data_IF_034144430503
#
_entry.id   IF_034144430503
#
_cell.length_a   1.000
_cell.length_b   1.000
_cell.length_c   1.000
_cell.angle_alpha   90.00
_cell.angle_beta   90.00
_cell.angle_gamma   90.00
#
_symmetry.space_group_name_H-M   'P 1'
#
loop_
_entity.id
_entity.type
_entity.pdbx_description
1 polymer ?
#
# COMPACT_ATOMS: atom_id res chain seq x y z
N UNK A 1 0.32 13.19 5.81
CA UNK A 1 1.42 13.30 5.52
C UNK A 1 2.28 12.94 4.79
N UNK A 2 2.14 12.96 3.36
CA UNK A 2 3.10 12.57 2.07
C UNK A 2 4.63 12.40 2.16
N UNK A 3 4.90 11.17 2.40
CA UNK A 3 6.65 11.03 2.45
C UNK A 3 7.06 10.97 0.95
N UNK A 4 7.26 12.48 0.32
CA UNK A 4 8.34 11.40 -1.20
C UNK A 4 9.33 11.37 -0.36
N UNK A 5 10.17 10.37 -1.35
CA UNK A 5 11.21 10.10 -1.35
C UNK A 5 12.60 11.04 -1.45
N UNK A 6 13.46 11.09 -0.04
CA UNK A 6 14.30 11.75 0.51
C UNK A 6 15.14 11.66 -0.87
N UNK A 7 15.56 13.09 -1.29
CA UNK A 7 16.91 13.37 -2.25
C UNK A 7 18.09 12.32 -1.40
N UNK A 8 18.67 10.94 -1.82
CA UNK A 8 19.53 10.82 -1.61
C UNK A 8 20.66 11.54 -2.02
N UNK A 9 21.83 12.20 -1.13
CA UNK A 9 22.68 12.60 -1.77
C UNK A 9 23.94 12.07 -3.03
N UNK A 10 23.38 10.09 -3.18
CA UNK A 10 24.48 9.46 -3.69
C UNK A 10 23.55 9.44 -4.98
N UNK A 11 22.79 9.63 -4.73
CA UNK A 11 21.93 9.57 -6.57
C UNK A 11 21.76 11.03 -7.76
N UNK A 12 22.59 10.29 -8.49
CA UNK A 12 22.92 11.49 -9.56
C UNK A 12 21.64 11.78 -10.60
N UNK A 13 20.35 11.73 -10.00
CA UNK A 13 19.04 12.39 -10.19
C UNK A 13 18.69 12.73 -8.89
N UNK A 14 18.32 13.99 -9.41
CA UNK A 14 17.61 15.14 -8.42
C UNK A 14 16.21 14.90 -8.97
N UNK A 15 15.73 13.75 -7.89
CA UNK A 15 13.96 14.31 -7.73
C UNK A 15 13.66 15.36 -7.47
N UNK A 16 12.08 15.69 -7.93
CA UNK A 16 11.27 17.12 -7.84
C UNK A 16 11.10 17.17 -5.98
N UNK A 17 11.49 18.23 -5.29
CA UNK A 17 11.00 18.13 -4.10
C UNK A 17 9.23 18.38 -3.79
N UNK A 18 9.01 17.08 -3.64
CA UNK A 18 7.03 17.22 -3.57
C UNK A 18 6.53 17.70 -4.48
N UNK A 19 5.55 16.85 -5.51
CA UNK A 19 4.73 17.69 -6.29
C UNK A 19 3.58 18.72 -5.53
N UNK A 20 3.29 19.44 -5.89
CA UNK A 20 2.48 20.39 -5.80
C UNK A 20 1.01 19.55 -5.51
N UNK A 21 0.15 19.84 -4.71
CA UNK A 21 -1.40 19.29 -4.70
C UNK A 21 -1.65 19.67 -6.02
N UNK A 22 -1.45 20.38 -6.75
CA UNK A 22 -2.41 21.06 -8.34
C UNK A 22 -1.65 20.12 -9.01
N UNK A 23 -0.15 19.42 -8.63
CA UNK A 23 0.21 18.69 -10.05
C UNK A 23 -0.41 16.99 -9.71
N UNK A 24 -0.78 17.06 -8.67
CA UNK A 24 -1.52 15.41 -7.97
C UNK A 24 -2.78 15.27 -8.59
N UNK A 25 -3.82 16.42 -8.06
CA UNK A 25 -4.69 17.08 -8.25
C UNK A 25 -5.47 17.72 -9.56
N UNK A 26 -4.97 17.05 -10.93
CA UNK A 26 -5.31 17.71 -12.26
C UNK A 26 -6.14 17.01 -12.40
N UNK A 27 -6.84 16.20 -11.85
CA UNK A 27 -8.57 15.82 -12.01
C UNK A 27 -9.23 17.01 -11.76
N UNK A 28 -9.74 16.87 -13.26
CA UNK A 28 -10.53 18.51 -13.16
C UNK A 28 -11.72 18.36 -11.85
N UNK A 29 -12.31 19.65 -11.78
CA UNK A 29 -13.53 20.31 -10.33
C UNK A 29 -14.28 18.67 -9.74
N UNK A 30 -13.90 18.72 -8.79
CA UNK A 30 -14.49 17.88 -8.34
C UNK A 30 -15.24 16.10 -9.18
N UNK A 31 -14.42 15.34 -8.88
CA UNK A 31 -14.97 13.99 -9.37
C UNK A 31 -15.65 13.45 -8.65
N UNK A 32 -16.30 12.76 -9.29
CA UNK A 32 -17.85 12.34 -9.59
C UNK A 32 -17.55 10.58 -9.15
N UNK A 33 -18.02 10.18 -7.83
CA UNK A 33 -17.76 8.81 -7.16
C UNK A 33 -19.35 8.46 -6.84
N UNK A 34 -19.43 7.48 -7.60
CA UNK A 34 -20.44 6.63 -7.29
C UNK A 34 -20.36 5.32 -6.13
N UNK A 35 -20.87 4.71 -5.16
CA UNK A 35 -20.91 3.56 -4.52
C UNK A 35 -22.04 3.37 -4.37
N UNK A 36 -22.49 1.53 -4.25
CA UNK A 36 -23.94 0.90 -3.54
C UNK A 36 -23.09 -0.01 -3.17
N UNK A 37 -24.04 -0.72 -1.97
CA UNK A 37 -24.37 -1.54 -1.04
C UNK A 37 -25.16 -2.22 -1.06
N UNK A 38 -25.46 -3.43 -1.36
CA UNK A 38 -27.02 -4.39 -1.02
C UNK A 38 -26.24 -5.57 -0.13
N UNK A 39 -26.99 -5.72 0.82
CA UNK A 39 -27.21 -6.59 1.61
C UNK A 39 -28.38 -7.36 2.18
N UNK A 40 -28.78 -8.63 2.57
CA UNK A 40 -29.23 -9.54 3.32
C UNK A 40 -28.66 -10.21 4.20
N UNK A 41 -29.64 -10.01 5.73
CA UNK A 41 -29.43 -10.82 6.40
C UNK A 41 -30.22 -12.05 6.79
N UNK A 42 -29.26 -13.37 7.42
CA UNK A 42 -30.13 -14.38 7.61
C UNK A 42 -30.14 -14.77 8.79
N UNK A 43 -30.63 -15.47 9.34
CA UNK A 43 -30.58 -16.06 10.87
C UNK A 43 -29.36 -16.47 11.14
N UNK A 44 -28.47 -16.89 10.33
CA UNK A 44 -26.88 -17.48 10.27
C UNK A 44 -25.91 -16.82 9.77
N UNK A 45 -26.02 -15.45 9.44
CA UNK A 45 -25.24 -14.95 8.65
C UNK A 45 -25.31 -14.08 7.79
N UNK A 46 -25.10 -12.93 6.85
CA UNK A 46 -25.28 -12.48 6.15
C UNK A 46 -24.82 -12.47 4.76
N UNK A 47 -24.80 -11.62 3.73
CA UNK A 47 -24.12 -11.49 2.74
C UNK A 47 -24.53 -10.37 1.77
N UNK A 48 -23.52 -9.61 1.11
CA UNK A 48 -23.32 -8.44 0.74
C UNK A 48 -22.44 -8.13 -0.78
N UNK A 49 -22.92 -7.28 -1.74
CA UNK A 49 -22.55 -7.30 -2.56
C UNK A 49 -22.24 -5.44 -2.75
N UNK A 50 -21.33 -5.15 -3.44
CA UNK A 50 -20.48 -4.06 -3.17
C UNK A 50 -20.06 -3.69 -4.51
N UNK A 51 -20.58 -2.27 -5.34
CA UNK A 51 -19.99 -1.88 -6.59
C UNK A 51 -19.32 -0.29 -6.08
N UNK A 52 -18.70 0.10 -6.82
CA UNK A 52 -17.69 1.52 -6.34
C UNK A 52 -16.84 2.30 -8.11
N UNK A 53 -17.03 2.95 -8.20
CA UNK A 53 -16.46 3.88 -9.47
C UNK A 53 -16.01 5.47 -8.93
N UNK A 54 -14.85 5.42 -8.70
CA UNK A 54 -14.30 7.03 -8.78
C UNK A 54 -12.61 6.58 -8.93
N UNK A 55 -12.15 7.12 -8.09
CA UNK A 55 -10.66 7.09 -7.89
C UNK A 55 -9.99 6.52 -6.91
N UNK A 56 -8.72 6.03 -6.88
CA UNK A 56 -7.63 5.63 -5.65
C UNK A 56 -7.73 6.69 -5.17
N UNK A 57 -7.21 5.82 -3.95
CA UNK A 57 -7.01 6.97 -2.62
C UNK A 57 -5.30 6.92 -2.03
N UNK A 58 -4.77 6.57 -3.53
CA UNK A 58 -3.20 6.78 -3.32
C UNK A 58 -3.14 7.37 -4.76
N UNK A 59 -1.86 8.42 -4.64
CA UNK A 59 -1.43 8.68 -6.10
C UNK A 59 -0.12 7.56 -6.62
N UNK A 60 -0.61 7.60 -7.95
CA UNK A 60 0.08 6.72 -8.51
C UNK A 60 1.49 7.61 -9.50
N UNK A 61 2.09 6.54 -10.17
CA UNK A 61 3.18 7.31 -11.02
C UNK A 61 2.48 6.99 -12.41
N UNK A 62 2.10 8.47 -12.88
CA UNK A 62 1.35 8.51 -14.33
C UNK A 62 2.52 8.78 -15.40
N UNK A 63 3.22 9.02 -15.16
CA UNK A 63 4.48 9.67 -16.25
C UNK A 63 5.72 10.16 -16.12
N UNK A 64 6.76 10.32 -17.01
CA UNK A 64 8.23 10.96 -16.38
C UNK A 64 8.34 11.82 -17.74
N UNK A 65 8.97 12.82 -17.27
CA UNK A 65 9.54 13.50 -18.27
C UNK A 65 11.06 14.22 -17.95
N UNK A 66 11.99 13.64 -19.07
CA UNK A 66 13.71 13.80 -18.81
C UNK A 66 13.89 15.12 -19.97
N UNK A 67 14.81 15.91 -18.99
CA UNK A 67 15.21 16.72 -19.66
C UNK A 67 17.23 16.82 -19.40
N UNK A 68 17.60 17.21 -20.59
CA UNK A 68 18.75 16.97 -20.69
C UNK A 68 19.46 18.24 -21.53
N UNK A 69 20.81 18.73 -20.61
CA UNK A 69 21.48 20.10 -21.31
C UNK A 69 23.07 19.95 -21.42
N UNK A 70 23.31 20.38 -22.23
CA UNK A 70 24.69 20.33 -22.45
C UNK A 70 25.17 18.81 -23.81
N UNK A 71 26.67 19.08 -23.78
CA UNK A 71 27.11 18.07 -24.96
C UNK A 71 27.12 16.77 -24.41
N UNK A 72 27.19 16.48 -22.97
CA UNK A 72 27.33 15.21 -22.67
C UNK A 72 26.33 14.62 -21.68
N UNK A 73 25.16 15.35 -21.80
CA UNK A 73 23.89 15.62 -21.00
C UNK A 73 24.14 15.47 -19.47
N UNK A 74 25.26 16.42 -19.05
CA UNK A 74 26.13 16.29 -18.24
C UNK A 74 24.64 16.84 -16.94
N UNK A 75 23.88 17.32 -17.27
CA UNK A 75 22.81 17.77 -15.89
C UNK A 75 21.36 17.36 -16.24
N UNK A 76 20.93 15.80 -16.02
CA UNK A 76 19.62 15.33 -16.48
C UNK A 76 18.96 15.83 -15.32
N UNK A 77 17.92 15.80 -15.93
CA UNK A 77 16.62 16.57 -14.68
C UNK A 77 15.39 15.63 -14.92
N UNK A 78 15.15 14.86 -13.97
CA UNK A 78 13.68 13.72 -13.91
C UNK A 78 12.47 14.15 -13.59
N UNK A 79 11.50 14.52 -14.31
CA UNK A 79 10.12 15.23 -13.59
C UNK A 79 9.56 14.36 -13.46
N UNK A 80 8.99 14.01 -12.39
CA UNK A 80 8.12 12.28 -12.03
C UNK A 80 6.74 13.07 -11.54
N UNK A 81 5.59 12.36 -12.92
CA UNK A 81 4.34 13.24 -12.83
C UNK A 81 3.33 11.84 -12.15
N UNK A 82 2.55 12.14 -11.10
CA UNK A 82 1.56 11.64 -10.43
C UNK A 82 0.20 12.27 -10.52
N UNK A 83 -0.32 10.70 -10.28
CA UNK A 83 -1.85 11.34 -10.90
C UNK A 83 -2.50 10.27 -10.16
N UNK A 84 -3.66 10.19 -10.00
CA UNK A 84 -4.67 9.47 -9.18
C UNK A 84 -5.87 8.53 -10.58
N UNK A 85 -6.05 7.41 -10.42
CA UNK A 85 -6.08 6.46 -11.47
C UNK A 85 -7.73 5.98 -11.25
N UNK A 86 -8.77 6.07 -12.01
CA UNK A 86 -9.71 5.92 -12.15
C UNK A 86 -10.35 3.99 -11.63
N UNK A 87 -10.82 3.94 -10.53
CA UNK A 87 -11.10 3.05 -10.22
C UNK A 87 -12.89 2.40 -10.35
N UNK A 88 -13.19 1.11 -10.47
CA UNK A 88 -14.06 0.84 -10.68
C UNK A 88 -14.15 -0.56 -9.73
N UNK A 89 -14.49 -0.77 -8.94
CA UNK A 89 -13.95 -2.00 -7.98
C UNK A 89 -16.17 -2.78 -8.36
N UNK A 90 -15.69 -4.28 -7.82
CA UNK A 90 -17.10 -5.03 -7.55
C UNK A 90 -16.83 -6.18 -6.67
N UNK A 91 -17.25 -6.17 -5.88
CA UNK A 91 -16.77 -6.70 -4.37
C UNK A 91 -18.13 -7.58 -4.26
N UNK A 92 -18.07 -8.82 -3.50
CA UNK A 92 -19.03 -9.72 -2.84
C UNK A 92 -18.08 -10.05 -1.37
N UNK A 93 -19.37 -9.86 -0.01
CA UNK A 93 -18.68 -10.20 1.63
C UNK A 93 -19.81 -10.92 1.99
N UNK A 94 -19.44 -11.45 2.87
CA UNK A 94 -20.61 -12.04 3.89
C UNK A 94 -19.77 -12.53 5.49
N UNK A 95 -20.72 -12.92 6.17
CA UNK A 95 -20.17 -13.64 7.46
C UNK A 95 -21.59 -14.78 7.88
N UNK A 96 -20.92 -15.18 8.69
CA UNK A 96 -21.27 -16.91 8.83
C UNK A 96 -21.05 -17.01 10.41
N UNK A 97 -22.32 -17.11 11.41
CA UNK A 97 -22.54 -17.72 12.74
C UNK A 97 -22.61 -18.68 13.07
N UNK A 98 -21.31 -19.76 13.75
CA UNK A 98 -21.65 -21.10 14.58
C UNK A 98 -21.32 -20.58 16.05
N UNK A 99 -22.61 -20.34 16.86
CA UNK A 99 -22.59 -20.27 18.70
C UNK A 99 -21.01 -19.03 18.63
N UNK A 100 -19.98 -19.44 19.43
CA UNK A 100 -19.04 -18.46 19.56
C UNK A 100 -17.91 -18.18 18.70
N UNK A 101 -18.09 -18.27 17.23
CA UNK A 101 -17.25 -18.26 15.91
C UNK A 101 -17.88 -17.81 15.62
N UNK A 102 -17.37 -16.28 14.49
CA UNK A 102 -17.88 -15.88 13.48
C UNK A 102 -16.57 -16.00 12.01
N UNK A 103 -17.27 -16.61 10.98
CA UNK A 103 -16.19 -16.47 9.99
C UNK A 103 -16.62 -15.16 8.84
N UNK A 104 -15.77 -14.13 8.48
CA UNK A 104 -16.21 -13.33 7.29
C UNK A 104 -15.08 -14.01 6.61
N UNK A 105 -16.10 -13.29 4.81
CA UNK A 105 -15.18 -13.55 3.77
C UNK A 105 -15.44 -12.36 2.82
N UNK A 106 -14.52 -11.90 2.32
CA UNK A 106 -14.61 -10.78 1.23
C UNK A 106 -13.33 -11.05 0.23
N UNK A 107 -14.27 -10.52 -0.81
CA UNK A 107 -13.73 -10.81 -2.22
C UNK A 107 -14.15 -9.44 -3.09
N UNK A 108 -12.83 -8.94 -3.67
CA UNK A 108 -13.56 -7.75 -4.83
C UNK A 108 -12.37 -7.87 -5.92
N UNK A 109 -12.87 -7.61 -7.06
CA UNK A 109 -12.13 -7.26 -8.30
C UNK A 109 -11.98 -5.87 -8.75
N UNK A 110 -11.13 -5.19 -9.31
CA UNK A 110 -10.68 -4.01 -9.40
C UNK A 110 -9.93 -3.61 -10.78
N UNK A 111 -10.82 -2.42 -11.31
CA UNK A 111 -9.95 -2.52 -12.70
C UNK A 111 -9.70 -1.19 -12.56
N UNK A 112 -8.47 -0.93 -12.45
CA UNK A 112 -7.43 0.93 -12.67
C UNK A 112 -7.36 1.42 -14.30
N UNK A 113 -7.35 2.49 -14.21
CA UNK A 113 -7.19 3.02 -15.34
C UNK A 113 -6.83 4.37 -15.24
N UNK A 114 -5.02 4.45 -15.29
CA UNK A 114 -4.52 6.23 -15.52
C UNK A 114 -5.55 6.88 -16.73
N UNK A 115 -6.02 7.76 -15.98
CA UNK A 115 -6.72 9.25 -17.45
C UNK A 115 -5.85 10.50 -17.22
N UNK A 116 -4.84 10.57 -16.67
CA UNK A 116 -3.70 11.50 -17.07
C UNK A 116 -3.31 11.66 -18.28
N UNK A 117 -3.94 12.73 -18.67
CA UNK A 117 -3.67 13.15 -20.30
C UNK A 117 -2.40 14.12 -20.26
N UNK A 118 -2.17 14.77 -19.15
CA UNK A 118 -1.54 16.29 -18.87
C UNK A 118 0.09 15.32 -18.34
N UNK A 119 0.62 14.85 -18.59
CA UNK A 119 2.00 14.83 -17.95
C UNK A 119 3.16 15.22 -18.76
N UNK A 120 2.93 16.34 -19.73
CA UNK A 120 3.94 17.08 -20.56
C UNK A 120 4.31 18.08 -19.39
N UNK A 121 5.34 18.55 -19.46
CA UNK A 121 6.20 19.36 -18.47
C UNK A 121 7.05 20.61 -18.85
N UNK A 122 7.05 21.97 -18.79
CA UNK A 122 7.96 22.84 -18.82
C UNK A 122 9.26 22.59 -18.49
N UNK A 123 10.24 22.73 -19.18
CA UNK A 123 11.87 22.41 -19.04
C UNK A 123 12.12 23.33 -17.81
N UNK A 124 12.96 23.01 -16.97
CA UNK A 124 13.55 23.44 -15.47
C UNK A 124 14.59 24.28 -16.18
N UNK A 125 14.94 24.52 -17.14
CA UNK A 125 16.22 25.09 -17.32
C UNK A 125 15.23 26.71 -18.44
N UNK A 126 16.10 27.54 -18.11
CA UNK A 126 16.23 29.22 -18.46
C UNK A 126 15.64 28.78 -19.68
N UNK A 127 15.23 29.78 -20.12
CA UNK A 127 14.15 30.36 -21.25
C UNK A 127 15.17 30.45 -22.63
N UNK A 128 16.83 30.84 -22.32
CA UNK A 128 17.81 31.14 -23.16
C UNK A 128 18.36 29.91 -23.36
N UNK A 129 17.86 28.73 -22.80
CA UNK A 129 18.77 27.18 -22.43
C UNK A 129 17.94 26.50 -23.24
N UNK A 130 19.08 25.56 -24.45
CA UNK A 130 17.82 25.03 -25.41
C UNK A 130 18.17 23.34 -24.61
N UNK A 131 17.03 22.77 -24.06
CA UNK A 131 17.79 20.89 -23.97
C UNK A 131 17.86 20.26 -24.74
N UNK A 132 19.32 19.33 -24.79
CA UNK A 132 19.65 18.69 -25.67
C UNK A 132 18.89 17.55 -25.87
N UNK A 133 18.23 17.05 -25.06
CA UNK A 133 17.12 15.88 -24.86
C UNK A 133 16.00 16.40 -23.89
N UNK A 134 14.92 16.48 -24.41
CA UNK A 134 13.60 16.18 -23.52
C UNK A 134 12.67 15.31 -24.43
N UNK A 135 12.22 14.69 -23.56
CA UNK A 135 11.20 13.68 -23.84
C UNK A 135 10.01 13.39 -22.49
N UNK A 136 8.92 12.90 -22.86
CA UNK A 136 7.60 12.46 -21.85
C UNK A 136 7.39 11.49 -22.18
N UNK A 137 7.01 10.49 -21.69
CA UNK A 137 6.81 9.25 -21.21
C UNK A 137 5.48 9.22 -20.18
N UNK A 138 4.52 8.67 -20.72
CA UNK A 138 3.35 8.27 -20.45
C UNK A 138 3.56 6.94 -19.99
N UNK A 139 2.94 6.58 -18.72
CA UNK A 139 2.87 5.43 -18.51
C UNK A 139 1.24 4.47 -19.26
N UNK A 140 0.03 5.64 -18.91
CA UNK A 140 -1.53 5.16 -19.08
C UNK A 140 -1.73 3.70 -19.02
N UNK A 141 -1.79 3.62 -17.53
CA UNK A 141 -1.46 2.12 -17.27
C UNK A 141 -2.81 1.89 -16.84
N UNK A 142 -3.05 0.73 -17.28
CA UNK A 142 -4.20 -0.28 -16.98
C UNK A 142 -4.11 -1.29 -16.13
N UNK A 143 -5.18 -1.61 -14.93
CA UNK A 143 -4.50 -3.15 -14.48
C UNK A 143 -6.23 -3.49 -13.92
N UNK A 144 -5.81 -4.61 -13.67
CA UNK A 144 -7.01 -5.52 -13.05
C UNK A 144 -6.00 -6.30 -12.38
N UNK A 145 -7.05 -6.05 -10.95
CA UNK A 145 -6.20 -7.30 -9.66
C UNK A 145 -7.17 -7.24 -9.02
N UNK A 146 -7.57 -8.40 -7.96
CA UNK A 146 -8.29 -8.70 -7.06
C UNK A 146 -7.40 -8.91 -5.68
N UNK A 147 -8.63 -8.88 -4.40
CA UNK A 147 -8.04 -8.90 -3.30
C UNK A 147 -9.33 -9.67 -2.51
N UNK A 148 -9.08 -10.74 -1.69
CA UNK A 148 -9.28 -11.01 -1.01
C UNK A 148 -9.17 -11.40 0.45
N UNK A 149 -10.07 -11.18 1.57
CA UNK A 149 -9.62 -11.49 2.94
C UNK A 149 -10.87 -12.47 3.69
N UNK A 150 -9.88 -13.37 4.52
CA UNK A 150 -10.64 -14.62 4.93
C UNK A 150 -10.62 -14.24 6.41
N UNK A 151 -11.58 -13.79 7.04
CA UNK A 151 -11.07 -13.89 9.01
C UNK A 151 -12.01 -14.72 9.44
N UNK A 152 -11.33 -15.33 10.56
CA UNK A 152 -12.47 -15.98 11.86
C UNK A 152 -12.41 -15.32 13.03
N UNK A 153 -13.29 -15.11 13.21
CA UNK A 153 -13.31 -14.52 15.00
C UNK A 153 -14.04 -15.79 15.65
N UNK A 154 -13.19 -15.75 17.00
CA UNK A 154 -13.91 -16.83 18.24
C UNK A 154 -13.44 -16.57 20.16
N UNK A 155 -14.45 -16.60 20.37
CA UNK A 155 -14.00 -16.94 21.95
C UNK A 155 -13.81 -18.27 22.37
N UNK A 156 -12.34 -17.66 22.79
CA UNK A 156 -11.83 -19.04 23.13
C UNK A 156 -11.71 -19.23 25.08
N UNK A 157 -11.51 -20.61 25.37
CA UNK A 157 -11.82 -20.56 27.05
C UNK A 157 -11.09 -19.79 27.39
N UNK A 158 -10.93 -19.19 28.56
CA UNK A 158 -10.50 -18.07 29.58
C UNK A 158 -10.79 -16.74 29.17
N UNK A 159 -11.76 -16.53 28.48
CA UNK A 159 -12.26 -15.23 27.56
C UNK A 159 -11.21 -14.54 26.70
N UNK A 160 -10.80 -15.41 26.45
CA UNK A 160 -9.32 -14.64 25.17
C UNK A 160 -10.36 -14.82 23.81
N UNK A 161 -10.26 -13.52 23.28
CA UNK A 161 -10.80 -13.16 22.34
C UNK A 161 -9.49 -12.93 21.16
N UNK A 162 -9.83 -14.06 20.14
CA UNK A 162 -9.32 -14.80 18.98
C UNK A 162 -9.86 -13.65 17.70
N UNK A 163 -8.99 -13.47 17.19
CA UNK A 163 -8.99 -12.64 15.31
C UNK A 163 -8.13 -13.28 14.88
N UNK A 164 -8.52 -14.58 14.15
CA UNK A 164 -7.23 -15.00 12.57
C UNK A 164 -8.02 -14.43 11.25
N UNK A 165 -7.02 -13.70 10.55
CA UNK A 165 -6.92 -13.31 8.83
C UNK A 165 -6.60 -13.56 8.12
N UNK A 166 -7.00 -14.17 6.68
CA UNK A 166 -6.03 -14.30 5.61
C UNK A 166 -6.41 -13.12 4.72
N UNK A 167 -4.64 -12.77 4.11
CA UNK A 167 -5.61 -11.38 3.26
C UNK A 167 -4.49 -12.06 1.88
N UNK A 168 -4.88 -12.03 0.87
CA UNK A 168 -4.41 -12.01 -0.51
C UNK A 168 -4.95 -11.25 -1.83
N UNK A 169 -3.92 -10.75 -2.18
CA UNK A 169 -3.95 -9.54 -3.58
C UNK A 169 -2.90 -10.48 -4.79
N UNK A 170 -3.60 -10.42 -5.89
CA UNK A 170 -2.74 -10.55 -7.03
C UNK A 170 -3.32 -9.48 -8.04
N UNK A 171 -2.69 -9.48 -8.92
CA UNK A 171 -2.70 -8.70 -10.50
C UNK A 171 -2.90 -9.78 -11.45
N UNK A 172 -4.11 -9.67 -12.00
CA UNK A 172 -4.52 -10.70 -13.08
C UNK A 172 -3.99 -10.38 -14.54
N UNK A 173 -4.35 -8.76 -14.92
CA UNK A 173 -3.63 -8.16 -16.19
C UNK A 173 -3.10 -6.70 -15.80
N UNK A 174 -1.96 -6.57 -16.44
CA UNK A 174 -1.07 -5.09 -16.38
C UNK A 174 -0.84 -5.23 -18.11
N UNK A 175 -1.40 -3.71 -18.14
CA UNK A 175 -0.80 -2.68 -19.54
C UNK A 175 -0.44 -1.45 -19.08
N UNK A 176 0.53 -1.11 -19.93
CA UNK A 176 1.37 0.27 -19.90
C UNK A 176 1.64 0.39 -21.19
N UNK A 177 1.98 2.20 -21.76
CA UNK A 177 2.20 2.19 -23.15
C UNK A 177 3.75 2.13 -22.89
N UNK A 178 4.03 2.25 -21.83
CA UNK A 178 5.82 2.24 -21.45
C UNK A 178 6.32 1.08 -20.67
N UNK A 179 5.71 0.23 -20.43
CA UNK A 179 6.38 -0.90 -19.62
C UNK A 179 5.11 -2.42 -20.15
N UNK A 180 5.64 -3.56 -20.03
CA UNK A 180 7.84 -3.56 -19.59
C UNK A 180 8.30 -3.43 -20.74
N UNK A 181 9.42 -2.64 -20.48
CA UNK A 181 10.47 -2.53 -21.30
C UNK A 181 11.10 -4.21 -21.91
N UNK A 182 11.30 -3.52 -23.24
CA UNK A 182 11.51 -4.33 -24.51
C UNK A 182 13.17 -4.88 -24.29
N UNK A 183 13.93 -4.13 -23.78
CA UNK A 183 15.18 -4.34 -23.65
C UNK A 183 15.97 -3.49 -22.20
N UNK A 184 16.91 -4.09 -21.35
CA UNK A 184 17.42 -3.08 -20.66
C UNK A 184 17.70 -1.63 -20.88
N UNK A 185 17.71 -0.88 -20.29
CA UNK A 185 18.06 0.45 -20.27
C UNK A 185 19.26 1.12 -19.63
N UNK A 186 20.88 0.73 -20.41
CA UNK A 186 21.83 1.55 -19.81
C UNK A 186 22.38 2.66 -20.64
N UNK A 187 21.90 3.92 -19.37
CA UNK A 187 22.23 5.13 -19.69
C UNK A 187 23.63 5.23 -18.61
N UNK A 188 24.36 6.33 -18.79
CA UNK A 188 25.62 6.84 -17.96
C UNK A 188 24.64 7.04 -16.17
N UNK A 189 25.46 5.98 -15.42
CA UNK A 189 25.86 6.26 -14.28
C UNK A 189 24.01 5.73 -13.94
N UNK A 190 23.12 4.91 -15.09
CA UNK A 190 22.04 4.35 -14.39
C UNK A 190 21.82 3.08 -15.12
N UNK A 191 21.44 1.71 -14.67
CA UNK A 191 21.41 0.16 -15.66
C UNK A 191 19.95 0.38 -14.93
N UNK A 192 19.39 -0.14 -15.66
CA UNK A 192 17.29 -0.62 -15.56
C UNK A 192 17.57 -1.48 -15.98
N UNK A 193 17.31 -2.80 -15.46
CA UNK A 193 16.61 -4.02 -16.00
C UNK A 193 15.52 -4.64 -15.94
N UNK A 194 15.47 -5.24 -17.48
CA UNK A 194 13.34 -5.67 -17.79
C UNK A 194 13.02 -6.16 -16.45
N UNK A 195 13.62 -6.93 -15.59
CA UNK A 195 13.06 -7.75 -14.67
C UNK A 195 12.58 -7.00 -13.57
N UNK A 196 13.37 -5.88 -13.53
CA UNK A 196 13.16 -5.36 -12.20
C UNK A 196 11.66 -4.30 -12.13
N UNK A 197 11.75 -3.83 -13.43
CA UNK A 197 10.77 -3.21 -14.04
C UNK A 197 8.96 -4.04 -14.60
N UNK A 198 9.33 -5.15 -13.73
CA UNK A 198 8.32 -6.05 -14.05
C UNK A 198 7.01 -5.48 -13.49
N UNK A 199 6.03 -5.29 -14.32
CA UNK A 199 4.34 -4.70 -13.78
C UNK A 199 4.17 -5.53 -12.59
N UNK A 200 4.40 -7.00 -12.12
CA UNK A 200 4.00 -7.68 -10.99
C UNK A 200 5.02 -7.11 -9.68
N UNK A 201 6.00 -6.23 -10.21
CA UNK A 201 6.64 -5.84 -9.12
C UNK A 201 6.55 -4.27 -8.71
N UNK A 202 5.68 -3.22 -9.80
CA UNK A 202 6.00 -2.18 -9.84
C UNK A 202 4.30 -1.90 -8.87
N UNK A 203 3.45 -2.40 -9.88
CA UNK A 203 2.22 -2.34 -9.75
C UNK A 203 1.68 -2.33 -7.87
N UNK A 204 1.04 -1.20 -7.84
CA UNK A 204 0.49 -1.12 -6.52
C UNK A 204 -1.13 -0.36 -6.71
N UNK A 205 -1.42 -1.12 -5.61
CA UNK A 205 -3.23 -1.32 -5.77
C UNK A 205 -3.25 0.80 -4.63
N UNK A 206 -3.97 0.99 -5.40
CA UNK A 206 -4.48 2.32 -4.98
C UNK A 206 -6.02 2.40 -3.80
N UNK A 207 -6.49 1.39 -4.39
CA UNK A 207 -8.00 1.33 -3.69
C UNK A 207 -7.90 -0.13 -3.50
N UNK A 208 -8.29 -0.25 -2.03
CA UNK A 208 -8.67 -1.37 -1.05
C UNK A 208 -7.96 -1.64 0.11
N UNK A 209 -7.45 -2.83 0.88
CA UNK A 209 -6.72 -2.93 1.73
C UNK A 209 -5.51 -2.52 1.62
N UNK A 210 -5.28 -1.14 2.88
CA UNK A 210 -4.07 -0.90 3.15
C UNK A 210 -2.67 -1.51 2.99
N UNK A 211 -2.92 -3.30 3.18
CA UNK A 211 -2.49 -4.54 3.40
C UNK A 211 -1.78 -4.66 2.07
N UNK A 212 -2.03 -4.35 1.10
CA UNK A 212 -1.45 -4.60 -0.37
C UNK A 212 -0.62 -3.47 -0.81
N UNK A 213 -0.18 -2.43 0.14
CA UNK A 213 0.97 -1.87 -0.07
C UNK A 213 1.97 -2.09 0.26
N UNK A 214 2.18 -3.34 2.02
CA UNK A 214 2.78 -4.28 2.28
C UNK A 214 3.04 -5.31 1.60
N UNK A 215 2.31 -6.34 1.16
CA UNK A 215 2.32 -7.33 1.09
C UNK A 215 1.39 -7.86 0.15
N UNK A 216 1.68 -8.89 -0.86
CA UNK A 216 0.73 -9.50 -1.26
C UNK A 216 -0.03 -10.62 -0.73
N UNK A 217 0.55 -11.64 0.22
CA UNK A 217 -0.28 -12.33 1.13
C UNK A 217 0.14 -12.02 2.44
N UNK A 218 -0.94 -12.12 3.73
CA UNK A 218 -0.52 -12.00 4.80
C UNK A 218 -1.26 -13.03 5.88
N UNK A 219 -0.73 -13.72 7.05
CA UNK A 219 -2.01 -13.91 7.93
C UNK A 219 -1.48 -12.89 8.80
N UNK A 220 -2.42 -12.17 9.30
CA UNK A 220 -3.43 -11.44 10.87
C UNK A 220 -3.32 -11.91 11.61
N UNK A 221 -3.11 -11.77 13.03
CA UNK A 221 -3.51 -12.76 14.35
C UNK A 221 -3.58 -11.67 15.20
N UNK A 222 -4.29 -12.25 16.18
CA UNK A 222 -4.54 -11.06 16.95
C UNK A 222 -5.24 -11.72 18.38
N UNK A 223 -4.95 -11.67 19.51
CA UNK A 223 -5.32 -12.33 20.75
C UNK A 223 -5.29 -11.03 22.07
N UNK A 224 -6.43 -11.15 22.43
CA UNK A 224 -7.06 -9.88 23.60
C UNK A 224 -7.48 -10.86 24.93
N UNK A 225 -6.94 -10.12 26.02
CA UNK A 225 -7.87 -10.88 27.41
C UNK A 225 -7.44 -9.47 27.70
N UNK A 226 -8.94 -9.47 28.80
CA UNK A 226 -8.96 -8.96 29.88
C UNK A 226 -9.19 -9.58 31.66
N UNK A 227 -8.39 -8.90 32.58
CA UNK A 227 -8.11 -9.18 33.63
C UNK A 227 -8.73 -8.16 34.53
N UNK A 228 -8.69 -8.30 35.38
CA UNK A 228 -9.51 -7.51 37.12
C UNK A 228 -10.89 -6.54 36.69
N UNK A 229 -11.54 -7.33 36.58
CA UNK A 229 -13.30 -6.96 35.88
C UNK A 229 -12.81 -5.91 34.45
N UNK A 230 -12.08 -6.20 33.93
CA UNK A 230 -11.20 -5.51 32.34
C UNK A 230 -10.55 -4.22 32.72
N UNK A 231 -10.43 -3.86 34.12
CA UNK A 231 -9.64 -2.97 34.30
C UNK A 231 -8.38 -2.98 33.59
N UNK A 232 -7.30 -4.21 33.57
CA UNK A 232 -6.24 -4.24 32.69
C UNK A 232 -6.45 -5.28 30.73
N UNK A 233 -6.04 -4.91 30.24
CA UNK A 233 -6.55 -5.48 29.03
C UNK A 233 -5.17 -5.50 28.46
N UNK A 234 -4.65 -6.92 28.10
CA UNK A 234 -3.54 -7.41 27.22
C UNK A 234 -3.54 -7.59 25.84
N UNK A 235 -3.50 -7.57 24.86
CA UNK A 235 -3.46 -7.59 23.40
C UNK A 235 -2.23 -7.86 22.55
N UNK A 236 -1.54 -8.98 22.19
CA UNK A 236 -0.78 -9.80 21.12
C UNK A 236 -1.68 -9.56 20.15
N UNK A 237 -0.90 -8.55 19.23
CA UNK A 237 -1.16 -8.71 17.42
C UNK A 237 0.27 -8.89 16.31
N UNK A 238 -0.03 -9.60 15.51
CA UNK A 238 0.81 -10.26 14.76
C UNK A 238 0.39 -9.81 13.14
N UNK A 239 1.26 -9.78 12.13
CA UNK A 239 0.97 -9.75 10.54
C UNK A 239 2.52 -10.29 10.40
N UNK A 240 1.98 -11.48 9.54
CA UNK A 240 3.28 -12.96 8.95
C UNK A 240 2.67 -12.33 7.35
N UNK A 241 4.04 -11.61 6.86
CA UNK A 241 4.05 -12.28 5.03
C UNK A 241 4.44 -12.84 4.64
N UNK A 242 3.28 -14.05 4.05
CA UNK A 242 3.25 -15.32 3.34
C UNK A 242 3.42 -15.59 2.14
N UNK A 243 4.04 -14.07 1.33
CA UNK A 243 4.08 -14.13 0.27
C UNK A 243 5.70 -14.62 -0.10
N UNK A 244 5.72 -16.05 -0.69
CA UNK A 244 7.12 -16.72 -1.08
C UNK A 244 7.33 -17.54 -2.48
N UNK A 245 6.48 -16.57 -3.18
CA UNK A 245 6.25 -17.52 -4.72
C UNK A 245 7.77 -17.46 -5.13
N UNK A 246 8.97 -17.02 -4.86
CA UNK A 246 10.32 -17.24 -5.39
C UNK A 246 11.10 -17.46 -4.26
N UNK A 247 10.57 -17.34 -3.15
CA UNK A 247 11.59 -17.54 -1.64
C UNK A 247 11.91 -19.10 -0.99
N UNK A 248 12.95 -19.44 -1.06
CA UNK A 248 12.71 -21.08 -0.17
C UNK A 248 13.38 -20.51 1.09
N UNK A 249 13.30 -20.03 2.33
CA UNK A 249 13.68 -19.12 3.20
C UNK A 249 12.51 -19.10 4.25
N UNK A 250 12.91 -18.81 5.34
CA UNK A 250 12.37 -18.67 6.65
C UNK A 250 11.54 -17.52 6.29
N UNK A 251 10.23 -17.61 6.97
CA UNK A 251 9.45 -16.38 6.66
C UNK A 251 9.88 -14.70 6.48
N UNK A 252 9.54 -14.08 5.30
CA UNK A 252 9.92 -13.22 4.85
C UNK A 252 10.30 -11.99 5.35
N UNK A 253 8.58 -11.35 6.45
CA UNK A 253 8.63 -10.36 7.24
C UNK A 253 7.89 -10.49 8.43
N UNK A 254 7.76 -9.58 9.46
CA UNK A 254 6.88 -9.94 10.35
C UNK A 254 6.67 -8.39 11.13
N UNK A 255 5.24 -8.23 11.66
CA UNK A 255 5.21 -7.24 12.68
C UNK A 255 4.70 -7.87 14.04
N UNK A 256 5.28 -7.81 14.73
CA UNK A 256 4.95 -8.44 15.97
C UNK A 256 4.49 -6.80 17.52
N UNK A 257 3.12 -6.71 17.79
CA UNK A 257 3.20 -5.59 18.80
C UNK A 257 2.68 -6.75 19.97
N UNK A 258 2.58 -6.24 21.01
CA UNK A 258 1.78 -6.05 22.37
C UNK A 258 1.85 -4.88 23.43
N UNK A 259 0.54 -4.75 23.70
CA UNK A 259 0.24 -4.17 24.01
C UNK A 259 -0.68 -4.26 25.56
N UNK A 260 -0.84 -3.07 27.02
CA UNK A 260 -1.28 -3.31 27.81
C UNK A 260 -1.82 -2.18 27.95
N UNK A 261 -3.14 -2.03 28.23
CA UNK A 261 -4.03 -0.97 28.83
C UNK A 261 -4.27 -1.11 29.87
N UNK A 262 -4.37 -0.08 31.30
CA UNK A 262 -4.73 0.01 31.99
C UNK A 262 -5.37 1.02 32.85
N UNK A 263 -6.69 0.54 33.15
CA UNK A 263 -7.40 1.84 33.61
C UNK A 263 -7.27 2.45 35.34
N UNK A 264 -6.95 3.34 35.27
CA UNK A 264 -6.49 3.98 36.97
C UNK A 264 -7.89 4.67 37.32
N UNK A 265 -8.41 5.30 36.96
CA UNK A 265 -9.99 5.51 36.90
C UNK A 265 -10.76 5.24 35.70
N UNK A 266 -11.65 6.07 36.47
CA UNK A 266 -12.88 5.50 34.82
C UNK A 266 -13.04 6.24 33.96
N UNK A 267 -11.67 7.34 34.06
CA UNK A 267 -11.35 8.26 33.04
C UNK A 267 -10.29 8.13 32.64
N UNK A 268 -9.41 7.72 33.52
CA UNK A 268 -8.13 7.32 33.14
C UNK A 268 -7.15 6.47 32.74
N UNK A 269 -6.48 6.14 31.66
CA UNK A 269 -6.12 4.92 30.94
C UNK A 269 -4.78 5.06 30.75
N UNK A 270 -3.96 4.15 31.48
CA UNK A 270 -2.16 4.39 31.15
C UNK A 270 -2.30 3.26 29.78
N UNK A 271 -1.96 3.11 28.56
CA UNK A 271 -1.33 2.12 27.53
C UNK A 271 -0.07 2.11 27.19
N UNK A 272 0.80 1.15 27.17
CA UNK A 272 2.10 0.83 27.33
C UNK A 272 2.00 -0.34 25.81
N UNK A 273 2.83 -0.12 24.91
CA UNK A 273 3.07 -0.80 23.53
C UNK A 273 4.07 -1.26 23.40
N UNK A 274 4.50 -2.18 22.62
CA UNK A 274 6.29 -2.75 21.88
C UNK A 274 5.59 -3.20 20.51
N UNK A 275 6.25 -2.42 19.59
CA UNK A 275 6.00 -3.25 18.29
C UNK A 275 7.46 -3.34 17.98
N UNK A 276 7.48 -4.84 17.25
CA UNK A 276 8.83 -5.21 16.46
C UNK A 276 8.50 -5.36 14.73
N UNK A 277 9.78 -5.04 14.04
CA UNK A 277 9.32 -5.13 12.41
C UNK A 277 10.44 -5.85 12.26
N UNK A 278 10.70 -6.78 11.46
CA UNK A 278 11.64 -7.39 11.17
C UNK A 278 10.86 -7.92 9.17
N UNK A 279 12.23 -7.46 8.18
CA UNK A 279 11.75 -8.20 7.04
C UNK A 279 13.17 -8.92 6.84
N UNK A 280 13.41 -9.66 5.95
CA UNK A 280 14.60 -10.51 5.33
C UNK A 280 15.17 -9.97 4.21
N UNK A 281 16.53 -9.33 4.08
CA UNK A 281 17.02 -8.50 3.21
C UNK A 281 17.37 -9.86 1.94
N UNK A 282 17.29 -10.67 2.34
CA UNK A 282 17.20 -11.86 1.14
C UNK A 282 15.78 -11.77 0.63
N UNK A 283 15.17 -11.30 0.45
CA UNK A 283 13.39 -11.58 -0.07
C UNK A 283 13.80 -10.98 -1.33
N UNK A 284 12.88 -12.14 -2.26
CA UNK A 284 12.76 -11.37 -3.90
C UNK A 284 12.48 -9.97 -4.28
N UNK A 285 12.16 -9.39 -3.73
CA UNK A 285 11.96 -7.80 -3.89
C UNK A 285 13.54 -7.49 -3.18
N UNK A 286 14.30 -7.76 -2.75
CA UNK A 286 15.61 -7.41 -2.42
C UNK A 286 15.85 -6.39 -1.02
N UNK A 287 16.43 -5.48 -1.55
CA UNK A 287 16.57 -4.13 -0.87
C UNK A 287 15.44 -3.31 -0.12
N UNK A 288 15.04 -3.32 -1.50
CA UNK A 288 13.45 -2.43 -1.33
C UNK A 288 11.89 -3.22 -0.97
N UNK A 289 12.10 -4.25 -0.73
CA UNK A 289 11.74 -5.08 0.81
C UNK A 289 11.01 -4.53 1.83
N UNK A 290 9.70 -4.03 1.76
CA UNK A 290 9.03 -2.91 2.79
C UNK A 290 9.35 -3.07 4.06
N UNK A 291 8.59 -4.70 4.93
CA UNK A 291 9.34 -4.91 6.33
C UNK A 291 10.57 -4.39 6.51
N UNK A 292 11.47 -4.67 5.50
CA UNK A 292 12.86 -4.48 6.20
C UNK A 292 13.23 -3.31 6.03
N UNK A 293 12.84 -2.39 5.23
CA UNK A 293 12.89 -0.95 5.50
C UNK A 293 12.40 -0.19 6.50
N UNK A 294 11.10 -0.89 7.10
CA UNK A 294 10.30 -0.13 8.67
C UNK A 294 10.71 -0.50 9.63
N UNK A 295 12.16 -1.51 9.63
CA UNK A 295 12.77 -2.29 10.80
C UNK A 295 13.03 -1.28 11.93
N UNK A 296 13.47 0.03 11.40
CA UNK A 296 14.05 1.09 11.88
C UNK A 296 12.28 1.78 12.99
N UNK A 297 11.19 1.51 12.46
CA UNK A 297 9.91 1.71 13.40
C UNK A 297 9.37 1.20 14.26
N UNK A 298 10.57 -0.29 15.23
CA UNK A 298 10.59 -0.63 15.37
C UNK A 298 10.72 0.03 16.87
N UNK A 299 9.49 -0.30 17.82
CA UNK A 299 8.94 1.15 19.20
C UNK A 299 8.91 0.42 20.47
N UNK A 300 9.32 1.33 21.73
CA UNK A 300 8.31 1.20 22.58
C UNK A 300 7.64 2.58 22.77
N UNK A 301 5.90 2.70 22.87
CA UNK A 301 5.29 3.42 23.14
C UNK A 301 4.59 3.75 25.04
N UNK A 302 4.22 4.52 25.55
CA UNK A 302 3.50 4.49 26.66
C UNK A 302 2.58 6.37 26.39
N UNK A 303 0.83 6.02 26.45
CA UNK A 303 0.11 6.74 26.19
C UNK A 303 -0.52 6.94 27.25
N UNK A 304 -1.07 7.93 27.87
CA UNK A 304 -2.06 8.39 28.73
C UNK A 304 -3.09 8.88 28.21
N UNK A 305 -4.52 8.98 28.39
CA UNK A 305 -5.82 8.77 27.99
C UNK A 305 -6.60 9.38 29.12
N UNK A 306 -7.02 10.03 29.23
CA UNK A 306 -8.05 11.05 29.94
C UNK A 306 -9.43 11.66 29.02
N UNK A 307 -10.52 10.97 29.79
CA UNK A 307 -12.07 11.38 29.11
C UNK A 307 -13.07 12.66 30.30
N UNK A 308 -12.93 13.46 29.52
CA UNK A 308 -13.93 14.91 30.46
C UNK A 308 -15.26 14.57 30.10
#
# INVERSE_FOLDING_TARGET
>A
THRTPQNDDDFPIKLPVSPSEDQIMEIGALPFEIGTYISRSFSFGDVSLNYFSGYDRLFNLSGVNGFGYGPDLSNPHIDVVYGYRKTNMTGIGGSLFFGDIELRADAALFHTKDENKSIERVSPYLPNVYDSLHYTYPLNEKATYFQTNLQIEANLPFDIKFIGQFFNYDTLDYRSDSLPLDKDVSIPNLEINVDELDPKNIFTPGYGSPLAVLTKKAIIMSLEKSFFDKQLAITASSIFDIDNTDYNGPSPGSIISLEASYAIANDLELTIGYTNIKGDKKHPQGEDYRLHIMEDFSHIRADIKYSF
#
